data_IF_121723043615
#
_entry.id   IF_121723043615
#
_cell.length_a   1.000
_cell.length_b   1.000
_cell.length_c   1.000
_cell.angle_alpha   90.00
_cell.angle_beta   90.00
_cell.angle_gamma   90.00
#
_symmetry.space_group_name_H-M   'P 1'
#
loop_
_entity.id
_entity.type
_entity.pdbx_description
1 polymer ?
#
# COMPACT_ATOMS: atom_id res chain seq x y z
N UNK A 1 -16.85 -15.55 33.93
CA UNK A 1 -15.79 -15.03 33.01
C UNK A 1 -16.41 -15.34 31.41
N UNK A 2 -16.68 -14.32 30.98
CA UNK A 2 -17.76 -14.62 29.33
C UNK A 2 -16.41 -13.98 28.55
N UNK A 3 -16.49 -15.18 28.06
CA UNK A 3 -15.41 -14.74 26.27
C UNK A 3 -16.43 -14.32 25.05
N UNK A 4 -16.53 -12.68 24.96
CA UNK A 4 -16.81 -12.16 24.25
C UNK A 4 -16.15 -12.40 22.36
N UNK A 5 -16.08 -13.19 21.94
CA UNK A 5 -15.92 -13.37 20.22
C UNK A 5 -16.86 -12.33 19.83
N UNK A 6 -15.62 -11.41 19.33
CA UNK A 6 -15.89 -10.35 18.33
C UNK A 6 -15.84 -10.93 17.06
N UNK A 7 -17.39 -11.36 16.32
CA UNK A 7 -17.03 -11.97 14.71
C UNK A 7 -17.03 -10.58 14.33
N UNK A 8 -15.66 -10.50 13.50
CA UNK A 8 -15.67 -9.50 12.23
C UNK A 8 -16.10 -10.38 11.56
N UNK A 9 -17.01 -10.04 10.60
CA UNK A 9 -17.68 -10.33 9.46
C UNK A 9 -16.78 -9.45 8.29
N UNK A 10 -15.43 -9.68 7.55
CA UNK A 10 -14.77 -9.98 6.30
C UNK A 10 -15.72 -10.12 5.29
N UNK A 11 -16.82 -9.48 4.84
CA UNK A 11 -17.28 -9.43 3.58
C UNK A 11 -16.16 -9.34 2.48
N UNK A 12 -16.00 -10.45 2.21
CA UNK A 12 -15.08 -10.19 1.14
C UNK A 12 -16.25 -10.34 -0.25
N UNK A 13 -16.33 -9.27 -0.57
CA UNK A 13 -16.81 -9.08 -2.08
C UNK A 13 -15.60 -8.97 -2.38
N UNK A 14 -15.47 -10.14 -3.28
CA UNK A 14 -14.72 -10.21 -4.68
C UNK A 14 -15.52 -10.08 -5.94
N UNK A 15 -15.46 -8.74 -5.81
CA UNK A 15 -15.78 -7.90 -6.89
C UNK A 15 -14.83 -8.10 -8.47
N UNK A 16 -14.82 -9.24 -8.95
CA UNK A 16 -13.89 -9.00 -10.30
C UNK A 16 -14.68 -8.27 -11.31
N UNK A 17 -15.01 -7.07 -11.42
CA UNK A 17 -15.26 -6.48 -12.85
C UNK A 17 -14.52 -5.81 -13.42
N UNK A 18 -14.55 -6.61 -14.24
CA UNK A 18 -13.66 -5.53 -15.76
C UNK A 18 -13.85 -4.15 -15.41
N UNK A 19 -12.97 -3.51 -15.13
CA UNK A 19 -12.85 -2.65 -14.40
C UNK A 19 -12.23 -1.59 -16.02
N UNK A 20 -13.01 -0.98 -16.97
CA UNK A 20 -12.41 0.09 -17.33
C UNK A 20 -11.04 1.28 -16.59
N UNK A 21 -10.34 0.89 -16.64
CA UNK A 21 -8.83 1.47 -15.82
C UNK A 21 -9.23 3.02 -15.52
N UNK A 22 -9.70 3.32 -14.26
CA UNK A 22 -10.38 4.46 -13.61
C UNK A 22 -9.35 4.79 -13.81
N UNK A 23 -8.87 6.49 -14.17
CA UNK A 23 -7.70 7.49 -14.00
C UNK A 23 -7.20 7.30 -12.39
N UNK A 24 -6.21 6.72 -12.41
CA UNK A 24 -5.31 6.56 -11.48
C UNK A 24 -5.32 8.08 -10.75
N UNK A 25 -5.70 8.00 -8.63
CA UNK A 25 -6.20 9.22 -8.28
C UNK A 25 -5.04 9.38 -7.82
N UNK A 26 -4.62 11.02 -7.12
CA UNK A 26 -3.82 11.59 -6.44
C UNK A 26 -3.64 10.50 -4.88
N UNK A 27 -5.06 10.25 -4.74
CA UNK A 27 -4.95 9.15 -3.22
C UNK A 27 -4.04 7.68 -3.91
N UNK A 28 -4.25 7.17 -4.92
CA UNK A 28 -3.63 5.88 -5.30
C UNK A 28 -1.95 6.45 -5.73
N UNK A 29 -1.65 7.40 -6.32
CA UNK A 29 -0.44 7.78 -6.18
C UNK A 29 0.47 8.00 -4.97
N UNK A 30 -0.23 8.50 -3.92
CA UNK A 30 0.32 8.33 -2.54
C UNK A 30 0.64 6.73 -1.86
N UNK A 31 -0.69 6.14 -1.99
CA UNK A 31 -0.66 5.06 -1.82
C UNK A 31 0.62 4.20 -2.14
N UNK A 32 0.40 4.11 -3.43
CA UNK A 32 1.78 3.42 -4.04
C UNK A 32 2.51 3.82 -3.53
N UNK A 33 3.05 4.93 -3.41
CA UNK A 33 4.38 5.36 -2.87
C UNK A 33 4.47 4.62 -1.19
N UNK A 34 3.28 4.47 -0.61
CA UNK A 34 3.72 3.86 1.06
C UNK A 34 4.03 2.47 0.63
N UNK A 35 3.75 1.99 -0.24
CA UNK A 35 3.60 0.02 -0.66
C UNK A 35 4.68 0.01 -1.01
N UNK A 36 5.42 1.21 -1.72
CA UNK A 36 6.79 0.90 -2.53
C UNK A 36 7.82 0.92 -1.21
N UNK A 37 7.14 1.56 -0.33
CA UNK A 37 8.64 1.98 0.98
C UNK A 37 8.06 0.38 1.79
N UNK A 38 6.98 -0.28 1.78
CA UNK A 38 7.00 -1.10 2.46
C UNK A 38 7.60 -2.29 1.75
N UNK A 39 7.89 -2.74 0.74
CA UNK A 39 8.05 -3.48 -0.06
C UNK A 39 9.37 -3.36 0.25
N UNK A 40 10.19 -1.73 -0.23
CA UNK A 40 11.87 -2.45 -0.18
C UNK A 40 12.14 -2.30 1.68
N UNK A 41 11.56 -1.99 2.29
CA UNK A 41 11.41 -2.64 3.53
C UNK A 41 11.47 -3.90 4.13
N UNK A 42 11.50 -4.91 2.91
CA UNK A 42 11.27 -6.01 3.19
C UNK A 42 10.07 -6.61 4.28
N UNK A 43 9.63 -6.36 4.64
CA UNK A 43 8.08 -6.23 5.73
C UNK A 43 7.51 -7.79 5.25
N UNK A 44 7.48 -7.83 3.65
CA UNK A 44 7.21 -9.62 2.91
C UNK A 44 7.52 -9.24 1.82
N UNK A 45 7.72 -10.46 1.43
CA UNK A 45 8.46 -10.46 -0.16
C UNK A 45 7.20 -10.26 -1.31
N UNK A 46 8.01 -9.22 -2.21
CA UNK A 46 6.81 -8.52 -3.08
C UNK A 46 7.56 -8.10 -3.96
N UNK A 47 7.12 -8.25 -5.33
CA UNK A 47 8.51 -7.45 -6.07
C UNK A 47 7.94 -6.05 -6.38
N UNK A 48 8.66 -5.08 -6.71
CA UNK A 48 8.54 -4.00 -6.55
C UNK A 48 8.62 -3.12 -8.06
N UNK A 49 9.38 -3.71 -9.43
CA UNK A 49 9.52 -3.42 -10.37
C UNK A 49 8.13 -2.89 -10.82
N UNK A 50 6.56 -3.42 -10.76
CA UNK A 50 5.53 -3.28 -11.06
C UNK A 50 5.23 -2.13 -10.38
N UNK A 51 5.41 -1.69 -9.23
CA UNK A 51 5.19 -0.23 -8.29
C UNK A 51 5.98 0.76 -8.79
N UNK A 52 7.70 0.41 -9.31
CA UNK A 52 8.45 1.41 -9.89
C UNK A 52 7.99 2.15 -10.84
N UNK A 53 7.38 0.81 -11.95
CA UNK A 53 6.92 1.39 -12.92
C UNK A 53 5.33 2.21 -13.23
N UNK A 54 4.88 1.90 -12.14
CA UNK A 54 3.66 3.08 -11.92
C UNK A 54 3.96 4.19 -11.20
N UNK A 55 4.58 4.14 -10.52
CA UNK A 55 5.03 5.45 -9.81
C UNK A 55 5.98 6.42 -11.23
N UNK A 56 6.78 5.83 -11.72
CA UNK A 56 7.51 6.68 -12.45
C UNK A 56 6.71 6.95 -14.03
N UNK A 57 5.31 6.39 -14.66
CA UNK A 57 4.92 6.61 -15.61
C UNK A 57 3.62 7.53 -14.64
N UNK A 58 2.95 7.59 -13.68
CA UNK A 58 2.46 8.65 -12.99
C UNK A 58 2.63 9.81 -12.60
N UNK A 59 3.85 10.15 -12.11
CA UNK A 59 4.66 10.82 -11.39
C UNK A 59 4.78 12.29 -12.31
N UNK A 60 4.76 12.12 -13.96
CA UNK A 60 4.77 12.99 -14.63
C UNK A 60 3.66 13.87 -14.65
N UNK A 61 2.38 13.63 -14.42
CA UNK A 61 1.01 14.08 -14.43
C UNK A 61 0.59 15.21 -13.29
N UNK A 62 1.35 15.11 -11.65
CA UNK A 62 1.14 15.12 -11.00
C UNK A 62 1.87 16.48 -10.71
N UNK A 63 1.02 17.45 -9.58
CA UNK A 63 1.51 18.55 -8.84
C UNK A 63 2.32 18.45 -7.76
N UNK A 64 3.12 19.38 -7.84
CA UNK A 64 4.60 19.07 -6.86
C UNK A 64 3.72 18.88 -5.61
N UNK A 65 2.47 19.56 -5.11
CA UNK A 65 2.00 18.99 -3.70
C UNK A 65 2.09 17.47 -3.47
N UNK A 66 1.37 16.54 -4.81
CA UNK A 66 0.96 15.18 -4.67
C UNK A 66 2.10 14.51 -4.71
N UNK A 67 3.80 15.34 -5.60
CA UNK A 67 4.66 14.17 -5.36
C UNK A 67 5.38 14.47 -3.55
N UNK A 68 5.48 15.59 -3.30
CA UNK A 68 5.51 15.82 -2.31
C UNK A 68 5.34 15.09 -0.75
N UNK A 69 3.76 14.84 -0.63
CA UNK A 69 2.71 13.82 -0.26
C UNK A 69 3.03 12.32 -0.71
N UNK A 70 3.14 12.11 -1.50
CA UNK A 70 3.68 11.01 -2.21
C UNK A 70 5.09 10.39 -1.66
N UNK A 71 6.02 11.49 -1.32
CA UNK A 71 7.35 10.94 -0.69
C UNK A 71 7.10 11.25 0.98
N UNK A 72 6.56 12.27 1.17
CA UNK A 72 5.99 12.04 3.20
C UNK A 72 5.40 10.93 3.69
N UNK A 73 4.79 10.03 2.14
CA UNK A 73 4.25 9.08 3.12
C UNK A 73 5.30 7.87 2.60
N UNK A 74 6.11 7.54 1.58
CA UNK A 74 7.19 6.97 1.82
C UNK A 74 8.11 6.67 2.79
N UNK A 75 8.00 8.32 3.20
CA UNK A 75 9.69 8.50 4.26
C UNK A 75 8.77 7.96 5.51
N UNK A 76 7.40 7.76 5.88
CA UNK A 76 6.84 7.50 6.40
C UNK A 76 7.08 5.84 7.47
N UNK A 77 6.65 5.33 6.05
CA UNK A 77 6.15 4.04 5.85
C UNK A 77 7.67 3.46 6.30
N UNK A 78 8.50 3.77 5.69
CA UNK A 78 9.79 3.51 5.58
C UNK A 78 10.41 4.07 7.28
N UNK A 79 9.95 4.41 8.03
CA UNK A 79 10.15 5.36 9.43
C UNK A 79 9.35 3.96 10.19
N UNK A 80 8.57 3.48 9.75
CA UNK A 80 7.44 2.60 10.39
C UNK A 80 7.70 1.13 10.56
N UNK A 81 8.61 0.80 8.98
CA UNK A 81 9.26 -0.92 9.14
C UNK A 81 10.52 -0.58 9.78
N UNK A 82 10.85 -0.08 10.21
CA UNK A 82 12.47 0.14 10.96
C UNK A 82 12.12 -0.40 12.65
N UNK A 83 10.84 -0.09 12.96
CA UNK A 83 9.91 -0.28 14.49
C UNK A 83 10.57 -1.52 14.62
N UNK A 84 11.01 -2.04 16.10
CA UNK A 84 11.29 -3.10 16.22
C UNK A 84 10.07 -4.10 16.83
N UNK A 85 8.65 -3.41 16.89
CA UNK A 85 7.69 -4.37 17.48
C UNK A 85 6.97 -5.35 16.33
N UNK A 86 7.25 -6.37 16.98
CA UNK A 86 6.84 -7.93 15.65
C UNK A 86 5.36 -7.14 15.39
N UNK A 87 4.40 -7.13 16.19
CA UNK A 87 3.14 -6.42 15.49
C UNK A 87 2.76 -5.83 14.75
N UNK A 88 3.81 -4.48 14.70
CA UNK A 88 3.89 -3.63 13.92
C UNK A 88 4.28 -3.84 12.55
N UNK A 89 5.13 -4.35 12.42
CA UNK A 89 5.80 -5.49 11.18
C UNK A 89 4.82 -6.69 10.54
N UNK A 90 3.78 -7.11 11.34
CA UNK A 90 2.75 -8.16 10.91
C UNK A 90 1.79 -7.12 10.30
N UNK A 91 1.54 -6.05 11.07
CA UNK A 91 0.63 -5.07 10.26
C UNK A 91 0.68 -4.71 9.25
N UNK A 92 2.12 -3.84 8.77
CA UNK A 92 2.69 -3.66 7.70
C UNK A 92 2.94 -4.52 6.47
N UNK A 93 3.41 -6.08 7.02
CA UNK A 93 2.98 -6.93 6.33
C UNK A 93 1.89 -7.32 5.70
N UNK A 94 0.79 -6.91 6.32
CA UNK A 94 -0.51 -7.48 5.79
C UNK A 94 -0.86 -6.05 5.01
N UNK A 95 -0.73 -4.93 5.15
CA UNK A 95 -0.97 -3.95 4.09
C UNK A 95 -0.29 -4.34 2.72
N UNK A 96 0.95 -4.60 3.05
CA UNK A 96 1.92 -4.89 1.68
C UNK A 96 1.33 -6.21 0.91
N UNK A 97 0.56 -6.94 1.55
CA UNK A 97 0.26 -8.35 0.97
C UNK A 97 -1.31 -8.37 0.69
N UNK A 98 -2.02 -7.42 0.96
CA UNK A 98 -3.49 -6.60 0.97
C UNK A 98 -3.92 -5.91 0.19
N UNK A 99 -3.85 -4.84 0.43
CA UNK A 99 -4.10 -3.30 -0.32
C UNK A 99 -3.40 -3.05 -1.07
N UNK A 100 -1.71 -3.10 -1.02
CA UNK A 100 -0.74 -3.06 -1.81
C UNK A 100 -0.71 -3.80 -2.96
N UNK A 101 -1.60 -4.98 -3.19
CA UNK A 101 -1.15 -6.02 -4.52
C UNK A 101 -1.96 -5.22 -5.71
N UNK A 102 -2.94 -3.75 -5.61
CA UNK A 102 -3.62 -3.34 -6.91
C UNK A 102 -2.44 -2.60 -7.28
N UNK A 103 -1.18 -2.61 -6.98
CA UNK A 103 -0.22 -1.91 -7.56
C UNK A 103 1.09 -2.18 -7.99
N UNK A 104 0.77 -4.19 -8.08
CA UNK A 104 2.02 -5.01 -8.51
C UNK A 104 1.62 -5.82 -9.79
N UNK A 105 0.15 -4.90 -10.73
CA UNK A 105 0.16 -5.94 -12.10
C UNK A 105 -0.10 -4.34 -13.09
#
# INVERSE_FOLDING_TARGET
MKLIAIAFAATGMLAAAGSAAAAVSDVDFIRANRCRALAEANVAEVDTAAMQSFLKTEQRSRSAYVLERGKAEYDKARREAKSDSAERKARLAAELTGPCQVYKS
#
